data_IF_442432016812
#
_entry.id   IF_442432016812
#
_cell.length_a   1.000
_cell.length_b   1.000
_cell.length_c   1.000
_cell.angle_alpha   90.00
_cell.angle_beta   90.00
_cell.angle_gamma   90.00
#
_symmetry.space_group_name_H-M   'P 1'
#
loop_
_entity.id
_entity.type
_entity.pdbx_description
1 polymer ?
#
# COMPACT_ATOMS: atom_id res chain seq x y z
N UNK A 1 -61.41 -42.33 -11.78
CA UNK A 1 -61.67 -41.85 -10.32
C UNK A 1 -60.95 -40.77 -9.62
N UNK A 2 -60.91 -39.64 -9.91
CA UNK A 2 -61.45 -38.66 -8.76
C UNK A 2 -60.06 -38.44 -7.90
N UNK A 3 -59.86 -36.92 -7.44
CA UNK A 3 -60.52 -36.43 -6.70
C UNK A 3 -59.64 -34.80 -7.05
N UNK A 4 -60.76 -33.74 -7.42
CA UNK A 4 -60.33 -32.70 -6.51
C UNK A 4 -59.16 -31.58 -6.78
N UNK A 5 -58.86 -30.02 -7.91
CA UNK A 5 -58.53 -29.22 -6.63
C UNK A 5 -59.42 -28.16 -7.28
N UNK A 6 -60.04 -26.88 -6.37
CA UNK A 6 -60.54 -26.00 -6.34
C UNK A 6 -60.28 -24.77 -6.36
N UNK A 7 -60.42 -23.40 -6.80
CA UNK A 7 -61.25 -22.24 -6.79
C UNK A 7 -59.93 -21.26 -6.98
N UNK A 8 -60.71 -19.73 -7.35
CA UNK A 8 -60.35 -19.04 -7.25
C UNK A 8 -59.58 -17.80 -8.73
N UNK A 9 -60.35 -16.82 -8.91
CA UNK A 9 -59.46 -15.70 -9.57
C UNK A 9 -58.78 -14.75 -9.12
N UNK A 10 -57.79 -14.27 -9.75
CA UNK A 10 -56.71 -13.40 -9.07
C UNK A 10 -57.32 -12.16 -9.64
N UNK A 11 -57.35 -11.19 -9.45
CA UNK A 11 -57.48 -9.44 -10.19
C UNK A 11 -55.74 -9.37 -10.17
N UNK A 12 -56.04 -8.80 -11.24
CA UNK A 12 -54.27 -7.93 -11.42
C UNK A 12 -53.99 -7.21 -10.60
N UNK A 13 -53.08 -6.68 -10.02
CA UNK A 13 -52.33 -5.64 -9.58
C UNK A 13 -50.75 -5.33 -10.42
N UNK A 14 -51.11 -4.38 -10.80
CA UNK A 14 -49.68 -3.71 -11.87
C UNK A 14 -48.72 -4.17 -10.77
N UNK A 15 -47.61 -4.23 -11.20
CA UNK A 15 -46.20 -4.32 -10.53
C UNK A 15 -45.63 -2.66 -10.28
N UNK A 16 -45.38 -2.11 -8.72
CA UNK A 16 -44.77 -1.05 -8.44
C UNK A 16 -43.46 -0.84 -9.20
N UNK A 17 -43.29 0.62 -9.90
CA UNK A 17 -42.44 0.90 -10.58
C UNK A 17 -41.15 0.86 -9.33
N UNK A 18 -39.93 0.08 -9.85
CA UNK A 18 -38.78 0.23 -9.06
C UNK A 18 -38.30 1.58 -9.05
N UNK A 19 -38.36 1.56 -7.61
CA UNK A 19 -37.21 2.91 -7.00
C UNK A 19 -36.25 2.89 -7.54
N UNK A 20 -35.44 3.80 -8.51
CA UNK A 20 -34.63 3.75 -8.86
C UNK A 20 -33.18 3.66 -7.54
N UNK A 21 -32.45 2.35 -7.81
CA UNK A 21 -31.22 2.01 -7.13
C UNK A 21 -30.52 3.22 -6.99
N UNK A 22 -29.78 3.48 -5.78
CA UNK A 22 -28.84 4.80 -5.32
C UNK A 22 -27.91 4.10 -5.62
N UNK A 23 -26.95 5.11 -6.27
CA UNK A 23 -25.49 4.76 -6.59
C UNK A 23 -24.74 4.37 -5.20
N UNK A 24 -23.42 2.97 -5.67
CA UNK A 24 -22.51 2.24 -4.87
C UNK A 24 -22.11 3.48 -4.16
N UNK A 25 -22.61 3.17 -2.36
CA UNK A 25 -21.60 4.22 -1.63
C UNK A 25 -22.35 5.90 -1.35
N UNK A 26 -23.77 6.26 -2.24
CA UNK A 26 -24.33 7.22 -1.45
C UNK A 26 -25.04 7.41 0.21
N UNK A 27 -24.51 7.88 1.02
CA UNK A 27 -25.29 7.67 2.23
C UNK A 27 -25.98 9.01 2.57
N UNK A 28 -27.21 8.65 3.07
CA UNK A 28 -28.33 9.42 3.77
C UNK A 28 -27.68 10.22 5.66
N UNK A 29 -27.71 11.35 5.79
CA UNK A 29 -27.51 11.29 7.32
C UNK A 29 -27.54 12.87 8.24
N UNK A 30 -28.62 12.72 9.11
CA UNK A 30 -29.10 14.51 9.75
C UNK A 30 -27.16 14.88 9.84
N UNK A 31 -27.74 16.19 9.51
CA UNK A 31 -26.65 17.49 9.74
C UNK A 31 -27.31 18.98 10.42
N UNK A 32 -26.70 18.71 10.83
CA UNK A 32 -26.55 20.65 11.52
C UNK A 32 -24.89 21.58 10.95
N UNK A 33 -26.66 22.39 10.43
CA UNK A 33 -25.50 23.72 9.79
C UNK A 33 -26.22 25.06 10.62
N UNK A 34 -25.19 24.96 11.51
CA UNK A 34 -25.42 26.54 12.13
C UNK A 34 -25.24 27.65 11.19
N UNK A 35 -26.62 28.43 10.84
CA UNK A 35 -26.09 29.87 10.70
C UNK A 35 -25.17 30.60 10.80
N UNK A 36 -25.02 31.57 9.69
CA UNK A 36 -23.70 32.51 10.07
C UNK A 36 -24.20 33.60 10.81
N UNK A 37 -23.63 34.09 11.55
CA UNK A 37 -24.24 35.07 12.92
C UNK A 37 -24.43 36.34 12.26
N UNK A 38 -23.41 36.68 11.00
CA UNK A 38 -23.37 37.87 10.01
C UNK A 38 -24.54 37.74 9.08
N UNK A 39 -25.28 36.28 8.75
CA UNK A 39 -26.28 36.75 7.40
C UNK A 39 -28.11 36.81 8.30
N UNK A 40 -28.18 36.44 9.66
CA UNK A 40 -29.31 37.00 10.10
C UNK A 40 -30.29 35.91 10.07
N UNK A 41 -29.63 34.44 9.45
CA UNK A 41 -30.42 32.96 9.20
C UNK A 41 -30.86 32.15 10.50
N UNK A 42 -32.12 31.51 10.54
CA UNK A 42 -31.89 30.52 11.38
C UNK A 42 -30.97 29.36 10.79
N UNK A 43 -30.47 28.25 11.92
CA UNK A 43 -29.44 27.11 11.71
C UNK A 43 -30.57 26.52 10.70
N UNK A 44 -29.97 25.65 9.58
CA UNK A 44 -30.37 24.52 8.81
C UNK A 44 -30.12 23.01 8.94
N UNK A 45 -31.57 22.62 9.77
CA UNK A 45 -31.03 21.07 10.01
C UNK A 45 -31.14 20.26 9.10
N UNK A 46 -31.44 19.36 8.59
CA UNK A 46 -31.82 18.36 7.73
C UNK A 46 -30.75 17.30 7.38
N UNK A 47 -31.39 16.56 6.28
CA UNK A 47 -30.59 14.94 5.70
C UNK A 47 -29.73 15.85 4.74
N UNK A 48 -28.33 15.38 5.25
CA UNK A 48 -27.19 15.35 4.09
C UNK A 48 -27.08 14.13 3.26
N UNK A 49 -26.84 14.40 1.99
CA UNK A 49 -27.21 13.20 1.07
C UNK A 49 -25.26 13.22 0.33
N UNK A 50 -24.55 11.88 0.86
CA UNK A 50 -23.26 12.23 0.10
C UNK A 50 -22.90 10.74 -0.02
N UNK A 51 -21.37 11.02 -0.93
CA UNK A 51 -20.88 9.91 -1.36
C UNK A 51 -19.10 10.09 -1.76
N UNK A 52 -18.93 8.87 -0.81
CA UNK A 52 -17.12 8.75 -1.26
C UNK A 52 -16.77 7.63 -1.83
N UNK A 53 -15.68 8.13 -2.81
CA UNK A 53 -15.14 7.53 -3.78
C UNK A 53 -13.35 7.40 -3.31
N UNK A 54 -12.92 6.21 -3.44
CA UNK A 54 -11.63 5.92 -4.04
C UNK A 54 -11.47 5.16 -5.06
N UNK A 55 -10.11 6.11 -6.08
CA UNK A 55 -9.39 5.51 -6.90
C UNK A 55 -8.94 3.93 -7.12
N UNK A 56 -8.28 3.77 -5.63
CA UNK A 56 -7.92 2.05 -5.66
C UNK A 56 -8.68 1.75 -4.41
N UNK A 57 -9.50 0.59 -4.71
CA UNK A 57 -10.03 -0.13 -3.03
C UNK A 57 -9.24 -1.33 -2.73
N UNK A 58 -7.77 -1.65 -3.30
CA UNK A 58 -6.98 -2.33 -2.49
C UNK A 58 -5.72 -2.01 -2.78
N UNK A 59 -5.12 -1.34 -2.03
CA UNK A 59 -4.24 -0.35 -1.92
C UNK A 59 -3.08 -1.44 -1.33
N UNK A 60 -1.73 -1.07 -1.54
CA UNK A 60 -0.73 -1.62 -0.29
C UNK A 60 -0.23 -0.69 0.53
N UNK A 61 0.20 -0.77 1.50
CA UNK A 61 1.07 0.11 2.23
C UNK A 61 1.88 0.66 1.74
N UNK A 62 1.92 2.18 2.07
CA UNK A 62 2.48 2.85 1.70
C UNK A 62 2.12 3.44 0.02
N UNK A 63 1.04 3.10 -0.50
CA UNK A 63 0.05 3.76 -1.22
C UNK A 63 -0.31 5.17 -1.16
N UNK A 64 -0.72 5.88 -1.87
CA UNK A 64 -1.10 7.11 -2.02
C UNK A 64 -2.76 7.06 -2.63
N UNK A 65 -4.06 6.69 -1.78
CA UNK A 65 -5.14 6.55 -2.39
C UNK A 65 -5.76 8.33 -2.61
N UNK A 66 -6.31 8.50 -3.55
CA UNK A 66 -6.86 9.75 -3.86
C UNK A 66 -8.73 9.16 -3.57
N UNK A 67 -9.16 9.83 -2.46
CA UNK A 67 -10.35 10.14 -2.52
C UNK A 67 -10.97 11.53 -2.86
N UNK A 68 -12.51 11.00 -3.80
CA UNK A 68 -13.37 12.13 -3.72
C UNK A 68 -14.51 12.06 -2.90
N UNK A 69 -14.75 13.35 -2.27
CA UNK A 69 -16.01 13.32 -1.36
C UNK A 69 -17.06 14.04 -2.12
N UNK A 70 -18.20 13.46 -2.64
CA UNK A 70 -19.48 14.68 -3.31
C UNK A 70 -20.46 14.86 -2.49
N UNK A 71 -21.00 15.84 -1.80
CA UNK A 71 -21.88 16.04 -1.42
C UNK A 71 -23.19 16.33 -2.02
N UNK A 72 -24.04 15.69 -2.64
CA UNK A 72 -25.02 15.81 -3.39
C UNK A 72 -26.17 16.76 -2.87
N UNK A 73 -26.61 16.62 -1.59
CA UNK A 73 -27.58 17.56 -1.10
C UNK A 73 -27.36 17.51 -0.06
N UNK A 74 -27.28 19.46 0.74
CA UNK A 74 -27.15 19.91 2.09
C UNK A 74 -28.57 20.48 2.63
N UNK A 75 -28.66 20.55 3.79
CA UNK A 75 -29.84 21.52 4.33
C UNK A 75 -29.18 22.77 4.30
N UNK A 76 -28.26 23.46 4.03
CA UNK A 76 -28.36 24.77 4.04
C UNK A 76 -28.51 24.87 2.47
N UNK A 77 -29.18 26.26 2.54
CA UNK A 77 -29.52 27.03 0.89
C UNK A 77 -28.70 28.48 0.96
N UNK A 78 -28.76 29.22 -0.06
CA UNK A 78 -28.45 30.67 -0.44
C UNK A 78 -28.94 31.48 0.35
N UNK A 79 -28.65 32.50 1.38
CA UNK A 79 -29.81 33.47 2.18
C UNK A 79 -30.43 34.25 1.01
N UNK A 80 -31.33 35.06 1.87
CA UNK A 80 -32.46 35.63 1.28
C UNK A 80 -31.75 36.95 0.64
N UNK A 81 -30.78 37.66 0.59
CA UNK A 81 -30.18 38.79 0.26
C UNK A 81 -29.83 39.35 -0.74
N UNK A 82 -29.63 37.97 -2.00
CA UNK A 82 -29.81 38.46 -2.76
C UNK A 82 -28.79 37.00 -3.79
N UNK A 83 -28.94 36.83 -5.04
CA UNK A 83 -28.10 35.71 -5.73
C UNK A 83 -26.62 35.46 -5.64
N UNK A 84 -26.33 34.24 -5.03
CA UNK A 84 -25.04 34.22 -5.28
C UNK A 84 -24.56 33.67 -6.49
N UNK A 85 -23.46 34.75 -6.92
CA UNK A 85 -23.02 34.51 -8.41
C UNK A 85 -22.43 33.10 -9.01
N UNK A 86 -22.46 33.16 -10.08
CA UNK A 86 -21.35 32.17 -10.34
C UNK A 86 -20.10 31.87 -9.63
N UNK A 87 -18.80 30.57 -9.48
CA UNK A 87 -17.96 30.57 -9.37
C UNK A 87 -17.17 31.24 -8.29
N UNK A 88 -17.87 31.63 -7.17
CA UNK A 88 -17.54 31.96 -5.57
C UNK A 88 -17.93 31.34 -4.84
N UNK A 89 -18.12 30.19 -4.90
CA UNK A 89 -18.47 28.85 -3.29
C UNK A 89 -16.94 28.02 -4.01
N UNK A 90 -16.14 27.94 -2.64
CA UNK A 90 -14.99 26.68 -2.72
C UNK A 90 -15.67 26.12 -1.58
N UNK A 91 -15.75 24.82 -1.70
CA UNK A 91 -15.75 23.42 -0.71
C UNK A 91 -14.89 22.98 -0.31
N UNK A 92 -15.03 23.07 1.24
CA UNK A 92 -13.77 22.18 2.00
C UNK A 92 -14.37 21.20 2.83
N UNK A 93 -14.23 19.89 3.30
CA UNK A 93 -14.58 18.81 4.29
C UNK A 93 -13.73 18.05 4.85
N UNK A 94 -14.25 17.18 5.91
CA UNK A 94 -13.37 16.09 6.09
C UNK A 94 -13.68 14.20 6.50
N UNK A 95 -12.99 13.61 5.77
CA UNK A 95 -13.61 12.26 5.95
C UNK A 95 -12.73 11.94 6.94
N UNK A 96 -13.47 11.03 7.57
CA UNK A 96 -13.38 10.25 9.19
C UNK A 96 -13.03 8.74 8.36
N UNK A 97 -11.76 7.90 8.54
CA UNK A 97 -10.92 6.98 8.36
C UNK A 97 -10.94 6.18 10.11
N UNK A 98 -11.65 4.79 9.86
CA UNK A 98 -11.87 3.78 10.56
C UNK A 98 -11.38 2.75 10.44
N UNK A 99 -10.77 1.71 11.03
CA UNK A 99 -10.73 -0.02 11.14
C UNK A 99 -9.04 0.24 11.14
N UNK A 100 -7.89 -0.71 10.34
CA UNK A 100 -6.98 -0.79 10.22
C UNK A 100 -6.31 0.59 10.36
N UNK A 101 -6.45 1.36 10.05
CA UNK A 101 -5.75 2.90 10.28
C UNK A 101 -7.17 4.37 10.07
N UNK A 102 -7.01 4.59 11.46
CA UNK A 102 -7.98 5.77 12.07
C UNK A 102 -7.27 7.34 11.32
N UNK A 103 -8.00 8.64 11.24
CA UNK A 103 -7.45 9.73 11.25
C UNK A 103 -8.65 10.45 10.48
N UNK A 104 -8.42 11.63 9.80
CA UNK A 104 -9.30 12.72 8.98
C UNK A 104 -8.04 12.67 7.67
N UNK A 105 -9.04 12.49 6.60
CA UNK A 105 -8.57 13.38 5.25
C UNK A 105 -9.34 14.47 4.95
N UNK A 106 -8.50 15.57 5.04
CA UNK A 106 -9.16 16.96 4.31
C UNK A 106 -8.97 16.84 3.06
N UNK A 107 -10.27 17.25 2.52
CA UNK A 107 -10.63 17.37 0.58
C UNK A 107 -11.12 19.07 0.86
N UNK A 108 -10.69 19.05 -0.88
CA UNK A 108 -10.77 20.63 -1.00
C UNK A 108 -11.36 20.57 -2.79
N UNK A 109 -12.70 21.08 -2.94
CA UNK A 109 -13.26 21.34 -4.18
C UNK A 109 -12.64 23.32 -4.89
N UNK A 110 -12.50 23.05 -6.35
CA UNK A 110 -12.53 23.64 -6.75
C UNK A 110 -13.93 25.01 -6.53
N UNK A 111 -13.17 26.07 -6.67
CA UNK A 111 -14.17 27.24 -6.72
C UNK A 111 -15.04 27.52 -8.04
N UNK A 112 -15.98 26.91 -7.73
CA UNK A 112 -16.68 26.29 -9.07
C UNK A 112 -18.74 26.21 -8.29
N UNK A 113 -19.58 27.14 -9.34
CA UNK A 113 -21.20 27.10 -8.80
C UNK A 113 -21.31 27.66 -10.06
N UNK A 114 -22.79 27.21 -10.33
CA UNK A 114 -23.97 28.02 -11.24
C UNK A 114 -24.07 29.16 -9.96
N UNK A 115 -24.81 30.68 -10.79
CA UNK A 115 -25.56 30.93 -9.44
C UNK A 115 -26.65 30.68 -9.07
N UNK A 116 -26.59 30.98 -7.79
CA UNK A 116 -28.10 30.16 -7.00
C UNK A 116 -28.65 31.47 -6.59
N UNK A 117 -30.12 31.24 -7.21
CA UNK A 117 -31.08 32.17 -6.29
C UNK A 117 -30.95 32.01 -5.62
N UNK A 118 -31.35 33.55 -4.80
CA UNK A 118 -31.87 33.85 -3.09
C UNK A 118 -32.66 32.54 -2.70
N UNK A 119 -32.48 31.70 -1.45
CA UNK A 119 -33.53 31.01 -0.85
C UNK A 119 -33.54 30.03 -1.13
N UNK A 120 -32.49 29.58 -2.57
CA UNK A 120 -32.57 28.15 -3.23
C UNK A 120 -31.36 27.20 -2.75
N UNK A 121 -31.49 26.06 -2.68
CA UNK A 121 -30.56 24.59 -2.08
C UNK A 121 -29.21 25.00 -3.07
N UNK A 122 -28.70 25.08 -1.92
CA UNK A 122 -27.20 25.05 -2.90
C UNK A 122 -26.66 23.83 -3.98
N UNK A 123 -25.70 23.91 -4.27
CA UNK A 123 -25.77 22.80 -5.62
C UNK A 123 -24.75 21.81 -5.06
N UNK A 124 -24.93 20.67 -5.62
CA UNK A 124 -23.92 19.80 -5.55
C UNK A 124 -22.34 20.13 -5.64
N UNK A 125 -21.52 19.82 -4.51
CA UNK A 125 -20.26 20.08 -4.44
C UNK A 125 -19.46 18.77 -4.71
N UNK A 126 -18.38 18.72 -5.41
CA UNK A 126 -17.49 17.77 -5.28
C UNK A 126 -16.16 18.12 -4.71
N UNK A 127 -15.17 17.42 -3.94
CA UNK A 127 -13.84 18.12 -3.17
C UNK A 127 -13.20 16.35 -3.60
N UNK A 128 -11.87 16.36 -3.27
CA UNK A 128 -10.72 15.91 -3.07
C UNK A 128 -9.80 15.47 -2.31
N UNK A 129 -9.25 14.74 -2.09
CA UNK A 129 -8.04 14.47 -1.20
C UNK A 129 -7.42 13.51 -1.52
N UNK A 130 -6.35 13.43 -0.52
CA UNK A 130 -5.07 12.15 -0.68
C UNK A 130 -4.78 12.01 0.91
N UNK A 131 -4.52 10.41 0.80
CA UNK A 131 -3.99 10.25 2.29
C UNK A 131 -3.10 8.70 1.73
N UNK A 132 -2.00 8.51 2.37
CA UNK A 132 -1.13 7.28 2.41
C UNK A 132 -1.53 6.41 3.78
N UNK A 133 -1.94 4.99 2.90
CA UNK A 133 -1.67 4.13 3.45
C UNK A 133 -0.52 3.31 4.70
N UNK A 134 -1.10 3.23 5.88
CA UNK A 134 -0.12 3.07 6.66
C UNK A 134 -0.15 1.66 7.45
N UNK A 135 -1.69 0.42 7.54
CA UNK A 135 -1.38 -0.11 7.92
C UNK A 135 -2.07 -0.95 7.05
N UNK A 136 -1.65 -2.49 7.22
CA UNK A 136 -2.17 -3.62 5.98
C UNK A 136 -3.73 -3.88 6.94
N UNK A 137 -5.20 -3.90 6.33
CA UNK A 137 -6.42 -4.72 6.90
C UNK A 137 -7.53 -3.60 5.99
N UNK A 138 -8.51 -3.65 6.67
CA UNK A 138 -9.91 -3.00 5.97
C UNK A 138 -9.99 -1.56 6.78
N UNK A 139 -9.95 -0.62 5.96
CA UNK A 139 -10.43 0.90 6.34
C UNK A 139 -11.63 0.82 5.37
N UNK A 140 -12.56 1.98 6.81
CA UNK A 140 -13.81 2.39 6.27
C UNK A 140 -13.57 3.87 6.32
N UNK A 141 -14.41 4.22 5.25
CA UNK A 141 -14.81 5.74 4.98
C UNK A 141 -16.18 6.38 5.39
N UNK A 142 -16.26 7.34 6.07
CA UNK A 142 -17.30 7.91 6.52
C UNK A 142 -17.64 9.28 6.44
N UNK A 143 -18.18 9.81 6.20
CA UNK A 143 -18.42 11.51 5.62
C UNK A 143 -18.04 12.46 6.86
N UNK A 144 -17.71 13.14 6.88
CA UNK A 144 -17.06 13.73 7.97
C UNK A 144 -17.99 15.57 7.78
N UNK A 145 -17.54 16.48 8.58
CA UNK A 145 -18.16 17.80 8.31
C UNK A 145 -17.36 18.94 7.33
N UNK A 146 -18.21 19.17 6.30
CA UNK A 146 -17.91 20.16 5.81
C UNK A 146 -18.00 21.82 5.40
N UNK A 147 -17.59 22.38 4.67
CA UNK A 147 -17.78 23.78 4.81
C UNK A 147 -17.75 24.11 3.43
N UNK A 148 -18.69 25.32 3.12
CA UNK A 148 -18.97 25.99 1.89
C UNK A 148 -18.75 27.74 1.90
N UNK A 149 -17.38 27.77 1.95
CA UNK A 149 -17.03 29.32 1.61
C UNK A 149 -17.35 30.32 0.52
N UNK A 150 -18.01 31.42 0.78
CA UNK A 150 -18.10 32.10 -0.44
C UNK A 150 -17.48 33.86 0.12
N UNK A 151 -16.56 34.23 -0.94
CA UNK A 151 -16.01 35.37 -0.74
C UNK A 151 -16.98 36.75 -1.52
N UNK A 152 -18.57 36.34 -1.86
CA UNK A 152 -19.09 37.55 -2.73
C UNK A 152 -19.93 37.98 -1.13
N UNK A 153 -19.28 39.47 -1.43
CA UNK A 153 -19.91 40.51 -0.52
C UNK A 153 -19.20 40.54 0.59
N UNK A 154 -18.99 39.43 1.69
CA UNK A 154 -18.11 39.59 2.72
C UNK A 154 -17.81 37.53 2.81
N UNK A 155 -16.85 37.48 3.45
CA UNK A 155 -16.39 36.47 3.88
C UNK A 155 -17.51 35.43 4.46
N UNK A 156 -17.96 34.38 4.22
CA UNK A 156 -18.63 34.24 4.77
C UNK A 156 -18.68 32.59 4.67
N UNK A 157 -18.40 31.64 6.14
CA UNK A 157 -18.24 30.04 6.13
C UNK A 157 -19.17 29.49 6.54
N UNK A 158 -20.52 28.61 5.79
CA UNK A 158 -20.82 27.62 6.16
C UNK A 158 -20.37 26.28 6.16
N UNK A 159 -20.64 25.92 7.86
CA UNK A 159 -19.89 25.08 8.37
C UNK A 159 -21.51 24.01 8.46
N UNK A 160 -21.02 22.65 7.97
CA UNK A 160 -21.91 22.23 8.21
C UNK A 160 -21.36 20.61 8.89
N UNK A 161 -21.71 20.12 10.06
CA UNK A 161 -21.52 18.71 10.76
C UNK A 161 -22.44 17.96 10.84
N UNK A 162 -22.01 16.41 11.10
CA UNK A 162 -23.21 15.18 11.36
C UNK A 162 -23.43 15.96 12.99
N UNK A 163 -24.55 15.44 12.99
CA UNK A 163 -25.31 15.58 14.26
C UNK A 163 -24.65 14.53 14.79
N UNK A 164 -24.44 15.03 16.12
CA UNK A 164 -23.75 13.91 17.26
C UNK A 164 -24.23 13.33 17.83
N UNK A 165 -25.78 12.84 17.76
CA UNK A 165 -26.69 12.04 18.28
C UNK A 165 -26.25 10.85 17.03
N UNK A 166 -25.83 11.02 15.93
CA UNK A 166 -26.49 9.64 14.97
C UNK A 166 -24.88 9.59 14.53
N UNK A 167 -24.26 8.30 14.44
CA UNK A 167 -23.61 7.81 13.82
C UNK A 167 -23.45 8.04 12.41
N UNK A 168 -22.35 8.13 11.57
CA UNK A 168 -22.51 8.98 10.15
C UNK A 168 -22.40 7.57 9.61
N UNK A 169 -23.08 6.90 8.71
CA UNK A 169 -22.72 5.49 7.78
C UNK A 169 -21.76 5.54 6.74
N UNK A 170 -20.56 4.36 6.82
CA UNK A 170 -19.63 4.18 5.95
C UNK A 170 -20.27 4.58 4.22
N UNK A 171 -18.99 4.89 4.34
CA UNK A 171 -19.59 5.30 2.58
C UNK A 171 -18.72 4.73 1.46
N UNK A 172 -17.84 4.31 2.15
CA UNK A 172 -16.45 3.73 0.90
C UNK A 172 -15.83 2.68 2.38
N UNK A 173 -15.04 1.63 1.39
CA UNK A 173 -14.32 0.76 1.68
C UNK A 173 -12.84 0.63 1.16
N UNK A 174 -11.75 0.40 1.70
CA UNK A 174 -10.72 -0.07 0.92
C UNK A 174 -9.95 -1.06 1.72
N UNK A 175 -9.15 -2.54 1.36
CA UNK A 175 -8.56 -3.46 1.97
C UNK A 175 -7.20 -3.22 1.39
N UNK A 176 -6.39 -2.96 2.19
CA UNK A 176 -4.80 -2.65 2.23
C UNK A 176 -3.93 -3.85 2.31
N UNK A 177 -3.54 -3.97 1.90
CA UNK A 177 -2.38 -5.39 1.85
C UNK A 177 -0.91 -4.93 2.12
N UNK A 178 -0.71 -5.73 3.07
CA UNK A 178 1.16 -5.56 3.29
C UNK A 178 2.16 -5.62 2.69
N UNK A 179 3.13 -4.90 2.55
CA UNK A 179 4.55 -4.98 1.92
C UNK A 179 5.01 -6.47 2.10
N UNK A 180 5.49 -6.83 0.95
CA UNK A 180 6.68 -8.11 1.40
C UNK A 180 7.48 -7.98 1.73
N UNK A 181 7.77 -8.25 2.98
CA UNK A 181 9.53 -8.29 3.61
C UNK A 181 9.98 -9.15 3.14
N UNK A 182 11.05 -9.52 2.36
CA UNK A 182 12.15 -10.37 2.50
C UNK A 182 12.50 -10.66 3.55
N UNK A 183 12.46 -11.86 3.58
CA UNK A 183 13.35 -12.85 4.56
C UNK A 183 14.32 -13.31 4.30
N UNK A 184 15.02 -13.09 5.40
CA UNK A 184 16.49 -12.82 5.29
C UNK A 184 16.97 -14.07 5.80
N UNK A 185 16.55 -14.92 6.20
CA UNK A 185 16.69 -16.04 7.23
C UNK A 185 17.46 -16.93 5.75
N UNK A 186 18.61 -17.92 6.12
CA UNK A 186 19.05 -18.67 5.71
C UNK A 186 19.77 -19.68 5.64
N UNK A 187 20.02 -20.62 4.90
CA UNK A 187 20.62 -21.81 5.48
C UNK A 187 21.44 -22.14 4.48
N UNK A 188 23.10 -22.53 5.18
CA UNK A 188 24.17 -23.03 4.67
C UNK A 188 24.80 -24.13 5.20
N UNK A 189 25.00 -25.35 4.10
CA UNK A 189 25.09 -26.38 4.54
C UNK A 189 27.13 -26.97 4.24
N UNK A 190 27.55 -27.47 5.23
CA UNK A 190 28.89 -27.96 5.06
C UNK A 190 29.23 -29.22 4.05
N UNK A 191 28.06 -29.49 3.38
CA UNK A 191 28.05 -30.24 2.15
C UNK A 191 27.01 -30.30 1.57
N UNK A 192 26.90 -29.93 -0.05
CA UNK A 192 25.76 -30.29 -0.61
C UNK A 192 25.37 -31.24 -1.55
N UNK A 193 26.21 -32.51 -0.25
CA UNK A 193 25.30 -33.69 -1.02
C UNK A 193 26.19 -35.50 -0.01
N UNK A 194 25.39 -36.31 0.48
CA UNK A 194 25.74 -37.01 1.28
C UNK A 194 25.03 -38.44 0.54
N UNK A 195 26.03 -39.43 1.21
CA UNK A 195 25.29 -40.77 1.76
C UNK A 195 23.84 -40.82 2.30
N UNK A 196 22.59 -41.89 2.04
CA UNK A 196 21.83 -41.85 3.49
C UNK A 196 22.51 -42.39 4.57
N UNK A 197 21.71 -41.23 5.56
CA UNK A 197 22.09 -41.38 6.77
C UNK A 197 23.55 -40.60 7.08
N UNK A 198 24.13 -39.43 6.58
CA UNK A 198 25.04 -38.52 6.30
C UNK A 198 24.58 -37.83 7.49
N UNK A 199 25.19 -37.44 8.56
CA UNK A 199 25.05 -36.12 9.11
C UNK A 199 25.66 -34.54 8.46
N UNK A 200 24.65 -33.91 7.80
CA UNK A 200 25.52 -32.82 7.16
C UNK A 200 25.42 -31.45 8.72
N UNK A 201 26.51 -30.61 8.44
CA UNK A 201 26.51 -29.50 9.37
C UNK A 201 25.98 -28.56 8.54
N UNK A 202 24.66 -27.63 9.13
CA UNK A 202 24.03 -27.14 8.93
C UNK A 202 24.20 -25.72 10.03
N UNK A 203 24.19 -24.57 9.28
CA UNK A 203 24.54 -23.00 9.38
C UNK A 203 22.88 -22.13 9.35
N UNK A 204 22.12 -22.58 10.50
CA UNK A 204 20.63 -21.23 9.64
C UNK A 204 21.16 -19.67 10.39
N UNK A 205 20.87 -19.16 9.81
CA UNK A 205 21.01 -17.62 9.64
C UNK A 205 19.98 -16.90 9.54
N UNK A 206 20.18 -15.92 10.33
CA UNK A 206 19.33 -14.65 10.54
C UNK A 206 17.54 -14.55 10.95
N UNK A 207 17.68 -15.67 12.35
CA UNK A 207 16.49 -15.53 12.70
C UNK A 207 17.16 -14.68 14.58
N UNK A 208 15.33 -14.70 14.81
CA UNK A 208 15.87 -13.45 16.35
C UNK A 208 16.66 -14.68 17.23
N UNK A 209 17.19 -13.80 18.13
CA UNK A 209 18.31 -14.09 19.44
C UNK A 209 17.40 -14.99 19.93
N UNK A 210 17.58 -16.30 20.64
CA UNK A 210 17.04 -17.39 21.20
C UNK A 210 16.10 -18.21 20.48
N UNK A 211 15.58 -17.75 19.37
CA UNK A 211 14.44 -18.41 18.51
C UNK A 211 14.60 -19.89 18.49
N UNK A 212 13.83 -20.78 18.56
CA UNK A 212 13.49 -22.26 18.79
C UNK A 212 12.99 -22.57 16.99
N UNK A 213 14.22 -23.11 16.77
CA UNK A 213 14.47 -23.43 15.38
C UNK A 213 13.74 -24.85 14.93
N UNK A 214 13.46 -25.20 14.29
CA UNK A 214 13.72 -26.39 13.61
C UNK A 214 14.01 -26.19 12.29
N UNK A 215 15.49 -27.50 11.93
CA UNK A 215 15.87 -27.54 10.60
C UNK A 215 15.40 -29.05 10.19
N UNK A 216 15.09 -29.09 8.79
CA UNK A 216 14.03 -30.28 8.46
C UNK A 216 14.86 -30.40 6.79
N UNK A 217 14.50 -31.53 6.26
CA UNK A 217 14.89 -32.28 4.64
C UNK A 217 13.82 -31.71 4.27
N UNK A 218 13.76 -31.57 2.86
CA UNK A 218 12.52 -31.46 1.78
C UNK A 218 12.65 -32.07 0.75
N UNK A 219 11.67 -32.87 0.44
CA UNK A 219 11.89 -33.67 -1.36
C UNK A 219 11.01 -32.45 -2.13
N UNK A 220 11.62 -31.67 -2.52
CA UNK A 220 10.43 -30.39 -3.15
C UNK A 220 9.81 -29.64 -2.76
N UNK A 221 8.53 -29.62 -2.19
CA UNK A 221 7.70 -28.65 -1.48
C UNK A 221 7.54 -29.58 -0.06
N UNK A 222 7.32 -31.03 0.09
CA UNK A 222 7.21 -31.26 1.06
C UNK A 222 8.65 -31.70 2.05
N UNK A 223 8.04 -31.36 3.42
CA UNK A 223 8.87 -31.84 4.40
C UNK A 223 9.14 -33.71 4.50
N UNK A 224 10.64 -34.20 4.71
CA UNK A 224 10.87 -34.99 5.04
C UNK A 224 10.91 -35.22 6.31
N UNK A 225 10.91 -36.89 6.55
CA UNK A 225 11.68 -37.04 8.21
C UNK A 225 12.76 -36.60 8.59
N UNK A 226 13.26 -35.90 8.07
CA UNK A 226 14.54 -36.04 8.21
C UNK A 226 14.66 -34.52 9.53
N UNK A 227 14.88 -34.06 10.25
CA UNK A 227 14.75 -32.77 11.17
C UNK A 227 15.37 -33.09 12.65
N UNK A 228 15.58 -32.21 13.07
CA UNK A 228 16.24 -31.87 14.16
C UNK A 228 16.05 -29.75 14.67
N UNK A 229 15.46 -30.43 16.15
CA UNK A 229 16.02 -28.69 16.81
C UNK A 229 16.97 -27.79 17.25
N UNK A 230 16.90 -26.72 17.49
CA UNK A 230 17.96 -25.82 17.64
C UNK A 230 17.43 -24.35 18.28
N UNK A 231 18.29 -23.79 18.56
CA UNK A 231 18.00 -22.69 19.39
C UNK A 231 19.19 -21.70 18.90
N UNK A 232 18.80 -20.45 18.57
CA UNK A 232 19.47 -19.50 17.60
C UNK A 232 20.59 -18.72 19.02
N UNK A 233 21.57 -18.93 18.76
CA UNK A 233 22.36 -17.91 19.58
C UNK A 233 22.39 -16.60 19.50
N UNK A 234 23.27 -15.37 20.39
CA UNK A 234 22.87 -14.14 20.80
C UNK A 234 23.09 -13.15 18.90
N UNK A 235 23.26 -14.28 18.11
CA UNK A 235 23.82 -13.29 16.67
C UNK A 235 22.58 -13.79 15.73
N UNK A 236 21.83 -14.58 16.47
CA UNK A 236 20.64 -14.86 15.66
C UNK A 236 21.09 -16.34 14.79
N UNK A 237 22.18 -16.67 14.80
CA UNK A 237 22.52 -18.65 14.37
C UNK A 237 22.67 -19.57 15.01
N UNK A 238 22.00 -20.65 13.95
CA UNK A 238 22.36 -22.16 14.80
C UNK A 238 23.02 -23.06 13.69
N UNK A 239 24.04 -23.49 14.56
CA UNK A 239 24.71 -24.74 13.83
C UNK A 239 23.93 -25.88 14.71
N UNK A 240 24.04 -26.79 13.65
CA UNK A 240 23.15 -28.35 13.69
C UNK A 240 23.90 -29.12 12.78
N UNK A 241 23.21 -30.58 13.30
CA UNK A 241 23.73 -31.38 12.21
C UNK A 241 22.89 -32.21 12.32
N UNK A 242 22.26 -32.09 10.88
CA UNK A 242 20.92 -33.00 10.39
C UNK A 242 21.43 -34.08 9.73
N UNK A 243 20.82 -35.40 10.69
CA UNK A 243 20.91 -36.59 9.84
C UNK A 243 20.08 -36.46 8.73
N UNK A 244 20.64 -37.33 7.58
CA UNK A 244 19.57 -37.19 6.12
C UNK A 244 19.48 -38.64 6.23
N UNK A 245 18.55 -38.80 6.24
CA UNK A 245 18.04 -40.48 5.90
C UNK A 245 17.43 -40.63 4.78
N UNK A 246 16.22 -39.63 4.80
CA UNK A 246 15.38 -40.13 3.60
C UNK A 246 15.95 -39.63 1.61
N UNK A 247 15.92 -40.86 1.27
CA UNK A 247 16.56 -40.73 -0.32
C UNK A 247 15.58 -39.85 -1.26
N UNK A 248 14.63 -39.10 -0.80
CA UNK A 248 13.95 -38.05 -1.72
C UNK A 248 14.75 -36.58 -0.64
N UNK A 249 15.68 -36.65 -0.33
CA UNK A 249 15.86 -34.99 0.61
C UNK A 249 16.86 -34.59 -0.54
N UNK A 250 16.27 -33.61 -1.48
CA UNK A 250 16.69 -32.90 -2.65
C UNK A 250 17.35 -31.06 -1.39
N UNK A 251 16.73 -30.53 -0.66
CA UNK A 251 16.88 -29.39 -0.07
C UNK A 251 16.86 -29.27 1.61
N UNK A 252 17.66 -28.80 2.07
CA UNK A 252 17.09 -28.60 3.48
C UNK A 252 17.04 -26.84 3.96
N UNK A 253 15.83 -26.90 5.06
CA UNK A 253 15.32 -25.23 5.38
C UNK A 253 15.93 -25.67 6.87
N UNK A 254 15.61 -24.06 7.18
CA UNK A 254 15.38 -23.71 8.89
C UNK A 254 14.07 -22.81 8.79
N UNK A 255 13.48 -23.46 10.05
CA UNK A 255 12.19 -22.32 10.31
C UNK A 255 11.98 -21.88 11.93
N UNK A 256 11.19 -20.87 11.71
CA UNK A 256 10.75 -21.29 13.91
C UNK A 256 9.10 -21.38 13.28
N UNK A 257 8.40 -22.14 14.97
CA UNK A 257 7.33 -22.83 14.91
C UNK A 257 7.06 -24.04 14.42
N UNK A 258 5.61 -24.57 14.63
CA UNK A 258 5.22 -25.95 14.29
C UNK A 258 5.70 -26.51 13.00
N UNK A 259 5.34 -25.49 12.26
CA UNK A 259 5.63 -25.61 10.28
C UNK A 259 6.67 -24.66 9.43
N UNK A 260 6.72 -25.18 8.52
CA UNK A 260 7.59 -23.68 7.42
C UNK A 260 6.45 -22.71 7.17
N UNK A 261 6.93 -21.91 7.17
CA UNK A 261 5.84 -20.17 6.65
C UNK A 261 6.84 -19.38 5.55
N UNK A 262 6.24 -18.96 4.62
CA UNK A 262 7.46 -18.19 3.88
C UNK A 262 7.88 -17.06 4.86
N UNK A 263 7.17 -16.50 6.02
CA UNK A 263 7.51 -15.28 6.56
C UNK A 263 8.68 -15.71 7.90
N UNK A 264 8.57 -16.98 8.51
CA UNK A 264 9.34 -17.50 9.71
C UNK A 264 10.43 -18.48 8.90
N UNK A 265 10.37 -19.47 7.73
CA UNK A 265 11.34 -20.21 7.68
C UNK A 265 12.28 -19.36 6.05
N UNK A 266 13.88 -20.03 6.22
CA UNK A 266 14.73 -19.76 5.27
C UNK A 266 13.81 -20.07 3.78
N UNK A 267 14.77 -19.74 2.94
CA UNK A 267 15.09 -20.86 1.36
C UNK A 267 15.62 -21.93 1.60
N UNK A 268 15.34 -22.86 0.47
CA UNK A 268 15.89 -24.23 0.52
C UNK A 268 17.16 -24.15 0.37
N UNK A 269 18.42 -24.73 0.83
CA UNK A 269 19.32 -25.04 0.48
C UNK A 269 19.64 -26.36 -0.47
N UNK A 270 19.99 -26.46 -1.36
CA UNK A 270 20.39 -27.87 -1.90
C UNK A 270 20.91 -28.89 -1.70
N UNK A 271 20.43 -30.19 -1.33
CA UNK A 271 21.42 -31.20 -0.84
C UNK A 271 20.96 -32.50 -1.58
N UNK A 272 21.72 -33.24 -1.77
CA UNK A 272 21.46 -34.41 -2.75
C UNK A 272 22.11 -35.19 -2.08
N UNK A 273 21.07 -36.92 -2.05
CA UNK A 273 21.51 -37.85 -1.91
C UNK A 273 22.06 -38.43 -2.71
N UNK A 274 23.31 -39.16 -2.59
CA UNK A 274 23.71 -40.17 -3.09
C UNK A 274 23.76 -41.73 -2.85
N UNK A 275 22.97 -42.59 -3.45
CA UNK A 275 22.82 -43.63 -3.41
C UNK A 275 23.77 -44.58 -4.28
N UNK A 276 24.68 -44.88 -2.82
CA UNK A 276 26.31 -45.66 -3.72
C UNK A 276 25.58 -47.07 -4.32
N UNK A 277 24.47 -46.96 -4.58
CA UNK A 277 24.20 -48.54 -5.71
C UNK A 277 24.86 -48.37 -6.53
N UNK A 278 26.05 -49.03 -7.11
CA UNK A 278 26.18 -49.96 -8.25
C UNK A 278 25.37 -49.42 -9.69
N UNK A 279 25.31 -48.87 -10.72
CA UNK A 279 24.98 -48.69 -11.42
C UNK A 279 24.70 -49.55 -12.20
N UNK A 280 23.94 -50.17 -12.98
CA UNK A 280 23.82 -51.15 -13.96
C UNK A 280 24.85 -51.32 -14.87
N UNK A 281 25.59 -52.09 -15.35
CA UNK A 281 26.86 -52.45 -15.88
C UNK A 281 26.38 -51.42 -17.52
N UNK A 282 27.56 -50.19 -17.50
CA UNK A 282 26.84 -49.74 -18.82
C UNK A 282 26.04 -48.27 -18.75
N UNK A 283 25.76 -47.73 -17.59
CA UNK A 283 25.36 -46.69 -17.03
C UNK A 283 26.47 -45.86 -16.38
N UNK A 284 25.85 -44.15 -16.75
CA UNK A 284 26.97 -43.42 -16.27
C UNK A 284 25.59 -42.19 -15.90
N UNK A 285 25.60 -41.98 -14.62
CA UNK A 285 24.72 -41.17 -13.31
C UNK A 285 25.58 -39.77 -13.41
N UNK A 286 25.03 -38.57 -13.85
CA UNK A 286 25.53 -37.27 -13.99
C UNK A 286 24.51 -36.28 -13.17
N UNK A 287 25.02 -35.98 -12.21
CA UNK A 287 24.58 -35.16 -11.50
C UNK A 287 25.02 -33.78 -11.69
N UNK A 288 24.41 -32.84 -11.59
CA UNK A 288 24.28 -31.20 -11.21
C UNK A 288 23.63 -30.55 -10.13
N UNK A 289 24.32 -29.90 -9.06
CA UNK A 289 23.61 -29.50 -7.76
C UNK A 289 23.91 -27.96 -8.25
N UNK A 290 22.70 -26.90 -8.18
CA UNK A 290 22.52 -25.51 -7.97
C UNK A 290 22.42 -25.34 -6.66
N UNK A 291 23.27 -23.73 -6.23
CA UNK A 291 23.39 -23.04 -5.04
C UNK A 291 22.48 -22.24 -5.03
N UNK A 292 21.62 -21.88 -4.00
CA UNK A 292 20.85 -20.82 -3.90
C UNK A 292 22.01 -19.38 -3.81
N UNK A 293 21.61 -18.25 -4.02
CA UNK A 293 22.47 -17.54 -3.81
C UNK A 293 21.55 -16.54 -3.01
N UNK A 294 22.06 -14.89 -2.55
CA UNK A 294 21.50 -13.82 -1.85
C UNK A 294 20.45 -12.96 -3.18
N UNK A 295 19.44 -12.49 -1.80
CA UNK A 295 18.94 -10.96 -2.36
C UNK A 295 19.85 -9.73 -2.25
N UNK A 296 20.08 -9.49 -3.21
CA UNK A 296 21.13 -7.94 -3.71
C UNK A 296 20.57 -6.89 -4.01
N UNK A 297 21.02 -5.59 -3.89
CA UNK A 297 21.08 -4.42 -4.65
C UNK A 297 21.88 -3.73 -5.38
N UNK A 298 21.92 -3.26 -6.56
CA UNK A 298 23.22 -1.97 -6.55
C UNK A 298 22.59 -0.93 -7.67
N UNK A 299 22.76 0.03 -7.43
CA UNK A 299 22.58 1.49 -8.08
C UNK A 299 23.13 1.94 -9.02
N UNK A 300 23.08 2.79 -9.91
CA UNK A 300 23.52 3.05 -10.99
C UNK A 300 24.23 4.59 -10.32
N UNK A 301 25.17 5.11 -10.56
CA UNK A 301 25.40 6.85 -9.89
C UNK A 301 25.55 7.27 -8.50
N UNK A 302 26.49 7.96 -8.13
CA UNK A 302 26.20 8.37 -6.74
C UNK A 302 25.34 9.56 -6.27
N UNK A 303 24.74 10.64 -7.05
CA UNK A 303 24.46 11.76 -6.94
C UNK A 303 22.91 11.80 -7.94
N UNK A 304 21.62 12.45 -7.41
CA UNK A 304 20.81 13.25 -8.34
C UNK A 304 20.63 14.68 -8.36
N UNK A 305 21.30 14.83 -9.58
CA UNK A 305 20.88 15.61 -9.52
C UNK A 305 19.13 16.67 -10.02
N UNK A 306 18.63 17.72 -9.69
CA UNK A 306 17.44 18.28 -9.93
C UNK A 306 17.73 19.34 -10.97
N UNK A 307 16.73 19.56 -11.63
CA UNK A 307 16.24 20.87 -12.79
C UNK A 307 16.54 22.11 -11.85
N UNK A 308 17.36 22.88 -12.59
CA UNK A 308 17.00 24.50 -11.75
C UNK A 308 15.57 25.23 -11.80
N UNK A 309 15.11 25.99 -10.68
CA UNK A 309 13.87 26.74 -10.29
C UNK A 309 14.70 27.72 -9.81
N UNK A 310 13.87 28.90 -11.20
CA UNK A 310 13.78 30.38 -11.07
C UNK A 310 13.51 30.99 -9.54
N UNK A 311 14.08 31.99 -9.52
CA UNK A 311 13.83 33.00 -7.84
C UNK A 311 12.56 33.15 -8.03
N UNK A 312 11.52 33.84 -7.00
CA UNK A 312 10.51 34.49 -6.79
C UNK A 312 9.41 34.31 -6.56
N UNK A 313 8.83 32.72 -8.10
CA UNK A 313 7.74 32.20 -8.01
C UNK A 313 8.33 30.57 -7.27
N UNK A 314 9.25 30.06 -7.42
CA UNK A 314 9.06 28.81 -6.63
C UNK A 314 9.03 27.75 -7.87
N UNK A 315 8.49 26.75 -7.88
CA UNK A 315 7.98 25.53 -9.00
C UNK A 315 8.92 24.62 -8.63
N UNK A 316 8.42 24.13 -9.83
CA UNK A 316 9.11 21.98 -9.74
C UNK A 316 10.58 22.02 -10.33
N UNK A 317 11.21 21.20 -9.95
CA UNK A 317 12.88 20.79 -9.89
C UNK A 317 12.75 19.44 -9.94
N UNK A 318 12.32 19.11 -11.64
CA UNK A 318 12.40 17.71 -12.29
C UNK A 318 14.11 17.07 -11.68
N UNK A 319 13.79 15.75 -11.83
CA UNK A 319 15.26 14.54 -12.13
C UNK A 319 14.73 13.39 -12.39
N UNK A 320 15.70 12.48 -11.90
CA UNK A 320 15.79 10.93 -12.18
C UNK A 320 16.57 9.95 -11.45
N UNK A 321 16.33 9.28 -9.89
CA UNK A 321 16.76 8.29 -9.46
C UNK A 321 17.77 7.96 -10.55
N UNK A 322 18.73 7.18 -9.85
CA UNK A 322 19.81 6.49 -10.71
C UNK A 322 18.81 4.93 -10.70
N UNK A 323 19.38 4.33 -11.92
CA UNK A 323 18.59 3.12 -12.51
C UNK A 323 19.22 1.72 -10.76
N UNK A 324 17.80 1.10 -10.19
CA UNK A 324 18.60 0.74 -9.25
C UNK A 324 18.20 -1.29 -9.72
N UNK A 325 18.76 -2.15 -9.61
CA UNK A 325 19.25 -3.31 -9.91
C UNK A 325 19.05 -4.32 -8.75
N UNK A 326 17.58 -5.06 -8.80
CA UNK A 326 17.70 -5.99 -7.84
C UNK A 326 17.83 -7.28 -8.09
N UNK A 327 18.78 -8.17 -7.71
CA UNK A 327 19.39 -9.45 -8.08
C UNK A 327 18.48 -10.20 -6.95
N UNK A 328 17.33 -11.08 -7.14
CA UNK A 328 16.76 -12.38 -6.35
C UNK A 328 16.71 -13.57 -7.04
N UNK A 329 18.13 -14.35 -5.43
CA UNK A 329 18.66 -16.16 -5.99
C UNK A 329 17.99 -16.47 -5.08
N UNK A 330 17.41 -16.26 -3.84
CA UNK A 330 17.13 -16.60 -3.01
C UNK A 330 16.24 -18.47 -3.09
N UNK A 331 15.72 -18.33 -4.50
CA UNK A 331 14.83 -19.96 -4.53
C UNK A 331 13.49 -20.01 -3.82
N UNK A 332 13.36 -19.00 -2.84
CA UNK A 332 12.46 -19.63 -2.01
C UNK A 332 11.39 -18.56 -2.51
N UNK A 333 9.83 -18.57 -1.73
CA UNK A 333 8.75 -18.04 -1.30
C UNK A 333 8.40 -17.01 -1.30
N UNK A 334 9.50 -15.97 0.05
CA UNK A 334 9.37 -14.69 0.14
C UNK A 334 9.60 -13.63 -0.87
N UNK A 335 8.81 -12.78 -1.74
CA UNK A 335 8.84 -11.67 -1.89
C UNK A 335 9.63 -10.25 -1.46
N UNK A 336 10.11 -9.56 -2.32
CA UNK A 336 10.75 -8.52 -1.76
C UNK A 336 10.16 -6.91 -1.75
N UNK A 337 10.42 -5.87 -0.95
CA UNK A 337 10.68 -4.23 -1.21
C UNK A 337 11.37 -3.89 -1.28
N UNK A 338 11.32 -2.80 -2.10
CA UNK A 338 12.18 -1.61 -2.03
C UNK A 338 11.63 -0.41 -1.50
N UNK A 339 12.42 0.63 -0.19
CA UNK A 339 11.69 1.51 0.51
C UNK A 339 12.57 2.60 -0.01
N UNK A 340 11.93 3.91 -0.14
CA UNK A 340 13.10 4.84 -0.64
C UNK A 340 12.55 6.48 0.75
N UNK A 341 13.30 6.85 1.13
CA UNK A 341 12.80 7.71 2.27
C UNK A 341 14.04 8.89 2.35
N UNK A 342 13.46 10.12 2.21
CA UNK A 342 14.69 11.68 1.60
C UNK A 342 14.19 12.20 2.97
N UNK A 343 15.22 12.90 3.46
CA UNK A 343 15.60 14.05 4.38
C UNK A 343 15.11 15.46 3.95
N UNK A 344 14.63 16.19 4.75
CA UNK A 344 14.22 17.46 4.68
C UNK A 344 15.62 17.85 3.62
N UNK A 345 15.56 18.78 2.58
CA UNK A 345 16.50 19.73 1.64
C UNK A 345 16.89 20.69 2.76
N UNK A 346 18.55 20.91 2.60
CA UNK A 346 19.14 21.66 3.32
C UNK A 346 19.95 22.90 1.95
N UNK A 347 19.56 24.39 2.66
CA UNK A 347 20.41 25.40 1.90
C UNK A 347 21.04 26.23 2.48
N UNK A 348 21.20 26.96 1.63
CA UNK A 348 22.32 28.27 2.47
C UNK A 348 21.95 28.46 3.76
N UNK A 349 22.42 29.34 4.58
CA UNK A 349 21.81 30.03 5.95
C UNK A 349 20.75 28.36 7.18
N UNK A 350 21.50 27.64 6.35
CA UNK A 350 20.28 26.89 6.93
C UNK A 350 18.44 26.56 6.46
N UNK A 351 18.21 27.17 5.53
CA UNK A 351 16.81 27.09 5.41
C UNK A 351 16.47 25.67 4.82
N UNK A 352 15.58 25.10 4.63
CA UNK A 352 15.05 24.06 4.92
C UNK A 352 13.72 23.98 4.11
N UNK A 353 13.57 22.70 3.09
CA UNK A 353 12.47 22.29 2.16
C UNK A 353 12.31 21.04 2.59
N UNK A 354 11.16 21.05 3.25
CA UNK A 354 10.97 19.44 3.71
C UNK A 354 10.74 18.60 2.75
N UNK A 355 11.65 17.28 3.46
CA UNK A 355 11.59 16.03 2.36
C UNK A 355 10.35 15.52 1.63
N UNK A 356 9.06 15.69 2.24
CA UNK A 356 7.87 15.48 1.73
C UNK A 356 7.46 16.49 0.84
N UNK A 357 8.40 17.52 -0.15
CA UNK A 357 7.84 18.48 -1.45
C UNK A 357 8.31 17.57 -2.01
N UNK A 358 9.25 16.48 -1.99
CA UNK A 358 9.68 15.69 -2.84
C UNK A 358 8.89 14.53 -3.36
N UNK A 359 8.26 14.37 -4.93
CA UNK A 359 7.44 13.60 -5.44
C UNK A 359 8.22 12.27 -6.07
N UNK A 360 7.43 11.27 -6.54
CA UNK A 360 8.44 10.64 -7.36
C UNK A 360 7.24 9.79 -8.19
N UNK A 361 7.65 9.44 -9.13
CA UNK A 361 6.59 8.37 -9.99
C UNK A 361 7.76 7.23 -10.39
N UNK A 362 7.27 5.79 -9.73
CA UNK A 362 8.45 4.79 -9.75
C UNK A 362 8.10 4.03 -11.27
N UNK A 363 8.87 3.36 -11.87
CA UNK A 363 8.86 2.26 -12.76
C UNK A 363 9.21 0.98 -12.27
N UNK A 364 9.20 0.09 -12.76
CA UNK A 364 9.78 -1.35 -12.37
C UNK A 364 9.71 -2.51 -13.80
N UNK A 365 10.85 -3.21 -14.08
CA UNK A 365 10.60 -4.30 -15.21
C UNK A 365 11.62 -5.28 -14.86
N UNK A 366 11.22 -6.45 -14.75
CA UNK A 366 11.48 -7.69 -14.66
C UNK A 366 12.22 -7.82 -15.82
N UNK A 367 13.91 -8.44 -16.35
CA UNK A 367 14.34 -9.01 -16.80
C UNK A 367 14.14 -10.21 -17.40
N UNK A 368 14.30 -10.11 -18.86
CA UNK A 368 13.77 -11.72 -19.41
C UNK A 368 14.56 -12.86 -18.42
N UNK A 369 13.37 -14.03 -18.30
CA UNK A 369 14.03 -15.11 -17.50
C UNK A 369 13.65 -14.63 -15.90
N UNK A 370 13.10 -14.03 -15.82
CA UNK A 370 12.44 -13.62 -14.14
C UNK A 370 11.72 -14.56 -14.06
N UNK A 371 11.25 -14.64 -13.08
CA UNK A 371 10.12 -16.05 -12.09
C UNK A 371 9.43 -15.03 -11.81
N UNK A 372 9.38 -13.95 -11.22
CA UNK A 372 8.19 -12.91 -10.53
C UNK A 372 8.12 -11.51 -11.33
N UNK A 373 6.85 -11.44 -11.19
CA UNK A 373 6.65 -10.24 -11.89
C UNK A 373 7.37 -9.13 -10.29
N UNK A 374 7.37 -7.35 -11.25
CA UNK A 374 7.73 -6.63 -10.91
C UNK A 374 6.65 -5.31 -10.80
N UNK A 375 6.01 -4.93 -9.25
CA UNK A 375 5.51 -4.07 -9.27
C UNK A 375 5.96 -2.67 -8.53
N UNK A 376 5.92 -1.51 -10.02
CA UNK A 376 5.97 -0.16 -9.22
C UNK A 376 5.26 -0.26 -7.74
N UNK A 377 5.74 0.90 -7.38
CA UNK A 377 5.15 1.53 -5.91
C UNK A 377 4.37 2.74 -6.66
N UNK A 378 3.63 3.71 -5.72
CA UNK A 378 2.67 4.32 -6.07
C UNK A 378 3.35 5.98 -6.47
N UNK A 379 2.98 6.96 -7.50
CA UNK A 379 3.40 8.09 -7.36
C UNK A 379 2.98 8.86 -6.42
N UNK A 380 3.96 9.57 -5.91
CA UNK A 380 3.59 10.50 -4.53
C UNK A 380 4.71 10.85 -3.90
N UNK A 381 4.33 11.59 -2.87
CA UNK A 381 5.31 11.99 -1.83
C UNK A 381 6.22 10.81 -1.51
N UNK A 382 7.88 11.51 -0.98
CA UNK A 382 8.60 10.10 -0.83
C UNK A 382 8.60 10.42 1.29
N UNK A 383 9.48 11.88 1.01
CA UNK A 383 9.21 11.87 2.35
C UNK A 383 9.92 11.19 3.58
N UNK A 384 10.33 11.83 4.77
CA UNK A 384 10.72 10.96 5.80
C UNK A 384 10.03 9.37 6.46
N UNK A 385 8.92 9.51 6.38
CA UNK A 385 8.07 7.86 6.17
C UNK A 385 8.23 7.04 5.53
N UNK A 386 8.74 7.46 4.65
CA UNK A 386 9.28 6.66 3.26
C UNK A 386 8.20 6.43 2.41
N UNK A 387 8.43 5.86 1.35
CA UNK A 387 7.76 5.78 0.11
C UNK A 387 8.16 4.43 -0.79
N UNK A 388 7.16 3.11 -1.03
CA UNK A 388 7.38 2.43 -2.01
C UNK A 388 8.22 2.41 -3.27
N UNK A 389 9.26 2.20 -3.76
CA UNK A 389 9.53 1.94 -5.24
C UNK A 389 9.40 1.03 -6.11
N UNK A 390 9.53 0.09 -5.00
CA UNK A 390 9.25 -1.60 -6.12
C UNK A 390 8.73 -2.46 -5.26
N UNK A 391 8.47 -3.50 -5.67
CA UNK A 391 7.98 -4.66 -5.00
C UNK A 391 7.80 -5.88 -6.01
N UNK A 392 7.98 -7.06 -5.45
CA UNK A 392 7.89 -8.08 -6.07
C UNK A 392 7.06 -9.02 -4.63
N UNK A 393 5.76 -9.82 -5.02
CA UNK A 393 4.88 -10.01 -3.91
C UNK A 393 5.37 -11.68 -3.61
N UNK A 394 4.73 -12.07 -2.57
CA UNK A 394 5.00 -13.48 -2.52
C UNK A 394 4.52 -14.72 -2.98
N UNK A 395 4.99 -15.84 -3.59
CA UNK A 395 4.88 -16.88 -4.72
C UNK A 395 5.36 -18.20 -4.21
N UNK A 396 5.12 -19.29 -4.70
CA UNK A 396 5.56 -21.13 -4.51
C UNK A 396 6.81 -20.61 -4.83
N UNK A 397 7.35 -19.97 -6.16
CA UNK A 397 8.69 -19.74 -6.26
C UNK A 397 8.84 -17.90 -6.54
N UNK A 398 9.86 -17.76 -5.94
CA UNK A 398 9.98 -16.06 -6.19
C UNK A 398 11.37 -15.97 -6.45
N UNK A 399 12.20 -15.28 -8.20
CA UNK A 399 13.55 -15.16 -8.39
C UNK A 399 13.47 -14.41 -9.47
N UNK A 400 14.63 -13.52 -9.42
CA UNK A 400 15.23 -13.04 -10.89
C UNK A 400 16.14 -11.56 -10.96
N UNK A 401 15.77 -10.89 -12.03
CA UNK A 401 16.78 -9.97 -11.90
C UNK A 401 15.77 -9.02 -12.14
N UNK A 402 15.76 -7.31 -11.78
CA UNK A 402 14.58 -6.60 -11.56
C UNK A 402 15.40 -5.28 -12.25
N UNK A 403 14.89 -4.15 -12.81
CA UNK A 403 15.42 -2.59 -12.95
C UNK A 403 14.48 -2.30 -12.72
N UNK A 404 14.66 -0.78 -11.39
CA UNK A 404 13.96 0.13 -11.16
C UNK A 404 14.37 1.26 -11.48
N UNK A 405 13.84 2.17 -11.83
CA UNK A 405 13.38 3.70 -12.04
C UNK A 405 12.97 4.30 -11.23
N UNK A 406 12.82 5.81 -11.34
CA UNK A 406 11.48 6.89 -11.19
C UNK A 406 12.17 8.00 -11.12
N UNK A 407 10.91 8.84 -11.84
CA UNK A 407 11.02 10.40 -11.91
C UNK A 407 10.91 11.04 -10.88
N UNK A 408 11.07 12.17 -10.54
CA UNK A 408 11.71 12.41 -9.03
C UNK A 408 11.32 14.18 -9.76
N UNK A 409 10.58 14.55 -8.82
CA UNK A 409 9.97 16.52 -8.53
C UNK A 409 10.14 17.06 -7.06
N UNK A 410 10.85 17.88 -6.93
CA UNK A 410 10.94 18.80 -5.65
C UNK A 410 10.30 19.76 -6.12
N UNK A 411 9.19 20.35 -5.10
CA UNK A 411 8.56 21.09 -5.46
C UNK A 411 9.03 22.46 -4.57
N UNK A 412 9.51 23.23 -5.46
CA UNK A 412 10.48 24.45 -4.07
C UNK A 412 9.04 25.68 -3.95
N UNK A 413 9.10 26.37 -2.87
CA UNK A 413 8.25 27.10 -2.39
C UNK A 413 8.55 28.41 -3.01
N UNK A 414 8.26 29.20 -3.11
CA UNK A 414 8.06 31.13 -4.40
C UNK A 414 9.27 31.73 -3.24
N UNK A 415 10.01 32.47 -3.46
CA UNK A 415 10.93 33.24 -2.78
C UNK A 415 11.88 32.44 -2.09
N UNK A 416 12.30 31.38 -2.13
CA UNK A 416 13.27 30.41 -1.61
C UNK A 416 14.26 31.05 -2.12
N UNK A 417 15.25 30.93 -1.12
CA UNK A 417 16.62 31.95 -1.37
C UNK A 417 17.41 31.10 -2.34
N UNK A 418 18.21 31.76 -3.31
CA UNK A 418 18.93 31.06 -4.10
C UNK A 418 20.46 30.16 -3.87
N UNK A 419 20.63 28.81 -3.68
CA UNK A 419 21.28 27.99 -4.08
C UNK A 419 21.76 26.75 -3.45
N UNK A 420 22.65 25.81 -3.42
CA UNK A 420 22.20 24.47 -3.34
C UNK A 420 21.41 23.99 -2.21
N UNK A 421 20.72 23.09 -2.42
CA UNK A 421 19.80 22.44 -1.56
C UNK A 421 19.99 20.95 -1.86
N UNK A 422 21.05 20.03 -0.95
CA UNK A 422 20.73 19.12 -0.82
C UNK A 422 20.17 18.10 -0.03
N UNK A 423 19.79 17.28 -0.03
CA UNK A 423 19.38 15.98 0.86
C UNK A 423 19.72 14.62 0.43
N UNK A 424 19.48 13.37 1.14
CA UNK A 424 19.89 12.19 1.15
C UNK A 424 18.65 11.09 1.62
N UNK A 425 18.63 10.41 -0.11
CA UNK A 425 17.94 9.75 -0.71
C UNK A 425 18.38 8.59 0.15
N UNK A 426 17.79 7.17 1.00
CA UNK A 426 18.64 6.15 1.60
C UNK A 426 17.06 5.22 0.69
N UNK A 427 17.95 4.34 0.25
CA UNK A 427 17.27 3.07 -0.17
C UNK A 427 17.34 1.53 0.45
N UNK A 428 16.21 0.97 0.88
CA UNK A 428 16.30 -0.12 1.98
C UNK A 428 15.83 -1.16 1.15
N UNK A 429 16.22 -2.36 0.58
CA UNK A 429 15.99 -3.74 0.30
C UNK A 429 15.77 -4.54 1.35
N UNK A 430 14.57 -4.95 1.57
CA UNK A 430 13.56 -5.55 2.59
C UNK A 430 12.98 -6.58 2.29
#
# INVERSE_FOLDING_TARGET
MAVLAATTGSALSAPAAAEGEAPPGQVDFPTHCPAPQEAGLPPADGPTTARITVDNPAPQVGDTVTVTYQVVRTPAVNPVGGELPADVLTPTGRILLAGAQSGEVTVVGAKRNEPVPAGAALPAVTMTGTFTVTAPGETTLAPGGYTLHTSHLLGLDTICTADAASPVPVSARLTATGLPTANLRSVFLGAAQGRPGAKVKVTAAGFPPGAALTVAGRAGAAETADRVSATADELGTALVELPVTDKATTAVIAYEGGAWSARQGSGPAAYTVIDAAPPPSATQQVTATVEPGVLGMTQTGEDITLAAVPYGDGGAAPGRIGTVTVTDARGGPAGWTLIGKVTDFTGPGGIRIPGASLSWTPRCAAAEGSRSVCTPGSAGAVGADGAVLASTPDAPLVGGTFTIDATVTLTVPPYTPPGAYTAVLTLTLS
#
